data_IF_139122066559
#
_entry.id   IF_139122066559
#
_cell.length_a   1.000
_cell.length_b   1.000
_cell.length_c   1.000
_cell.angle_alpha   90.00
_cell.angle_beta   90.00
_cell.angle_gamma   90.00
#
_symmetry.space_group_name_H-M   'P 1'
#
loop_
_entity.id
_entity.type
_entity.pdbx_description
1 polymer ?
#
# COMPACT_ATOMS: atom_id res chain seq x y z
N UNK A 1 -17.21 16.20 10.21
CA UNK A 1 -16.13 15.42 10.76
C UNK A 1 -16.28 15.72 12.30
N UNK A 2 -16.58 14.61 12.82
CA UNK A 2 -16.70 14.61 14.55
C UNK A 2 -15.70 15.06 15.30
N UNK A 3 -14.51 14.64 14.65
CA UNK A 3 -13.03 14.93 15.61
C UNK A 3 -13.23 17.00 15.31
N UNK A 4 -13.70 17.40 14.71
CA UNK A 4 -13.36 18.81 14.97
C UNK A 4 -14.33 19.34 15.67
N UNK A 5 -15.69 18.48 15.96
CA UNK A 5 -16.61 19.61 16.82
C UNK A 5 -15.80 18.94 18.02
N UNK A 6 -15.44 18.06 18.20
CA UNK A 6 -15.25 17.59 19.60
C UNK A 6 -13.78 18.79 20.11
N UNK A 7 -13.12 18.84 18.95
CA UNK A 7 -11.76 20.21 18.75
C UNK A 7 -11.75 21.11 18.02
N UNK A 8 -12.66 22.10 18.83
CA UNK A 8 -13.38 23.19 17.83
C UNK A 8 -11.99 23.95 17.56
N UNK A 9 -10.89 24.34 18.55
CA UNK A 9 -9.87 24.90 18.45
C UNK A 9 -8.77 25.05 16.93
N UNK A 10 -9.15 23.75 16.11
CA UNK A 10 -8.55 23.89 14.90
C UNK A 10 -9.64 24.32 13.65
N UNK A 11 -10.62 24.26 13.68
CA UNK A 11 -11.58 24.66 12.48
C UNK A 11 -11.17 25.63 11.64
N UNK A 12 -10.32 26.30 12.34
CA UNK A 12 -9.71 27.43 11.75
C UNK A 12 -8.41 27.45 10.93
N UNK A 13 -7.68 26.06 11.20
CA UNK A 13 -6.47 25.63 10.87
C UNK A 13 -6.58 25.15 9.49
N UNK A 14 -5.00 25.36 8.85
CA UNK A 14 -5.21 24.76 7.50
C UNK A 14 -5.29 23.26 7.53
N UNK A 15 -6.15 22.78 7.10
CA UNK A 15 -6.65 21.11 6.62
C UNK A 15 -5.80 20.65 5.28
N UNK A 16 -4.88 19.48 5.85
CA UNK A 16 -3.98 18.68 4.84
C UNK A 16 -4.11 17.48 4.90
N UNK A 17 -4.23 16.81 3.59
CA UNK A 17 -4.95 15.08 3.57
C UNK A 17 -3.30 14.60 3.03
N UNK A 18 -3.09 13.41 3.91
CA UNK A 18 -1.66 12.68 3.35
C UNK A 18 -2.41 11.23 3.28
N UNK A 19 -1.58 10.67 2.48
CA UNK A 19 -1.48 9.64 2.67
C UNK A 19 -0.34 8.81 1.60
N UNK A 20 0.33 7.68 2.30
CA UNK A 20 1.08 6.37 1.12
C UNK A 20 0.55 4.93 0.65
N UNK A 21 1.16 4.46 -0.13
CA UNK A 21 0.99 3.71 -1.03
C UNK A 21 -0.89 3.15 -1.48
N UNK A 22 -1.18 2.74 -0.97
CA UNK A 22 -2.75 2.08 -1.67
C UNK A 22 -3.55 3.60 -1.17
N UNK A 23 -3.05 4.30 -0.13
CA UNK A 23 -3.95 5.82 -0.22
C UNK A 23 -4.22 6.55 -1.06
N UNK A 24 -3.15 6.59 -2.06
CA UNK A 24 -3.71 6.93 -3.07
C UNK A 24 -5.22 6.90 -4.21
N UNK A 25 -5.57 5.69 -3.61
CA UNK A 25 -6.55 5.69 -4.15
C UNK A 25 -8.09 6.06 -3.08
N UNK A 26 -7.53 6.79 -1.80
CA UNK A 26 -8.51 6.77 -1.15
C UNK A 26 -8.82 8.39 -0.69
N UNK A 27 -7.47 8.47 -0.47
CA UNK A 27 -7.00 10.28 -0.05
C UNK A 27 -7.96 11.39 -1.92
N UNK A 28 -7.86 10.98 -2.74
CA UNK A 28 -8.40 12.26 -3.47
C UNK A 28 -9.83 11.76 -3.36
N UNK A 29 -10.58 10.78 -3.21
CA UNK A 29 -11.79 10.34 -3.19
C UNK A 29 -12.34 11.35 -2.12
N UNK A 30 -11.41 11.40 -1.04
CA UNK A 30 -11.97 12.11 0.31
C UNK A 30 -11.53 13.59 0.10
N UNK A 31 -10.65 13.51 -0.84
CA UNK A 31 -10.75 15.20 -0.72
C UNK A 31 -11.73 15.83 -1.68
N UNK A 32 -12.52 15.02 -2.85
CA UNK A 32 -13.58 15.22 -3.41
C UNK A 32 -14.73 15.73 -2.57
N UNK A 33 -14.90 14.82 -1.54
CA UNK A 33 -15.95 14.64 -0.92
C UNK A 33 -15.96 15.37 -0.03
N UNK A 34 -14.62 16.47 0.50
CA UNK A 34 -14.84 17.51 1.24
C UNK A 34 -14.57 18.51 0.45
N UNK A 35 -14.48 18.64 -0.67
CA UNK A 35 -14.76 19.60 -1.75
C UNK A 35 -16.17 20.32 -2.01
N UNK A 36 -17.00 19.12 -2.20
CA UNK A 36 -18.16 18.98 -2.27
C UNK A 36 -19.66 19.41 -0.94
N UNK A 37 -18.44 18.73 0.26
CA UNK A 37 -18.85 19.13 1.41
C UNK A 37 -18.94 20.62 1.81
N UNK A 38 -17.66 20.72 1.48
CA UNK A 38 -17.74 22.85 1.54
C UNK A 38 -18.66 23.63 0.78
N UNK A 39 -19.13 23.03 -0.89
CA UNK A 39 -20.22 23.84 -1.86
C UNK A 39 -21.17 24.00 -1.24
N UNK A 40 -21.84 23.43 -0.89
CA UNK A 40 -23.20 22.70 0.05
C UNK A 40 -22.90 22.70 1.42
N UNK A 41 -21.91 23.89 1.40
CA UNK A 41 -22.05 24.82 3.02
C UNK A 41 -21.99 23.50 4.43
N UNK A 42 -21.84 22.36 4.21
CA UNK A 42 -21.86 21.39 5.31
C UNK A 42 -20.97 21.87 6.53
N UNK A 43 -21.54 21.82 7.28
CA UNK A 43 -20.58 22.15 9.25
C UNK A 43 -20.01 20.92 10.19
N UNK A 44 -18.78 21.56 10.06
CA UNK A 44 -18.30 22.24 9.93
C UNK A 44 -17.31 22.66 8.90
N UNK A 45 -17.45 23.56 8.29
CA UNK A 45 -15.94 23.79 7.01
C UNK A 45 -14.77 23.02 7.05
N UNK A 46 -14.48 22.90 6.29
CA UNK A 46 -13.00 22.37 6.49
C UNK A 46 -12.27 23.31 5.33
N UNK A 47 -11.47 23.64 6.16
CA UNK A 47 -10.31 24.59 5.84
C UNK A 47 -8.99 24.02 4.74
N UNK A 48 -9.41 22.91 3.74
CA UNK A 48 -8.38 22.45 3.03
C UNK A 48 -7.37 23.24 2.42
N UNK A 49 -6.60 23.27 2.48
CA UNK A 49 -5.18 23.54 1.73
C UNK A 49 -4.41 23.10 0.95
N UNK A 50 -4.45 21.39 0.71
CA UNK A 50 -3.92 20.76 -0.49
C UNK A 50 -4.17 19.18 0.35
N UNK A 51 -3.21 17.99 -0.53
CA UNK A 51 -3.53 16.60 -0.45
C UNK A 51 -1.63 16.26 -0.67
N UNK A 52 -1.06 15.19 -0.18
CA UNK A 52 -0.21 14.98 -0.23
C UNK A 52 -0.18 13.58 -0.78
N UNK A 53 0.44 12.76 -1.32
CA UNK A 53 1.17 11.41 -1.72
C UNK A 53 2.28 10.94 -1.54
N UNK A 54 2.79 10.17 -1.01
CA UNK A 54 3.87 9.22 -1.31
C UNK A 54 3.38 8.25 -1.77
N UNK A 55 4.42 7.49 -2.42
CA UNK A 55 4.26 6.40 -3.77
C UNK A 55 2.53 5.65 -4.00
N UNK A 56 2.01 6.76 -4.58
CA UNK A 56 0.99 6.53 -4.33
C UNK A 56 0.46 5.20 -5.51
N UNK A 57 -0.35 4.54 -5.07
CA UNK A 57 -1.46 3.95 -6.59
C UNK A 57 -2.62 4.40 -6.83
N UNK A 58 -2.09 4.81 -7.85
CA UNK A 58 -3.63 6.15 -8.79
C UNK A 58 -4.45 4.87 -10.12
N UNK A 59 -3.17 4.41 -10.16
CA UNK A 59 -4.41 3.34 -11.52
C UNK A 59 -3.74 1.76 -11.16
N UNK A 60 -4.93 0.94 -10.01
CA UNK A 60 -4.84 -0.10 -9.95
C UNK A 60 -4.52 -1.06 -10.73
N UNK A 61 -4.93 -1.40 -11.90
CA UNK A 61 -4.41 -2.29 -12.87
C UNK A 61 -3.43 -2.28 -13.44
N UNK A 62 -3.04 -1.52 -13.72
CA UNK A 62 -1.69 -0.65 -14.53
C UNK A 62 -0.36 -0.86 -13.64
N UNK A 63 -0.70 -1.12 -12.16
CA UNK A 63 0.62 -0.83 -11.27
C UNK A 63 1.19 -2.27 -11.79
N UNK A 64 0.95 -3.46 -11.55
CA UNK A 64 1.77 -4.37 -12.33
C UNK A 64 2.20 -4.82 -13.36
N UNK A 65 1.92 -4.17 -14.37
CA UNK A 65 2.33 -3.89 -15.78
C UNK A 65 3.41 -3.07 -15.78
N UNK A 66 3.11 -1.29 -14.93
CA UNK A 66 3.73 -0.24 -15.58
C UNK A 66 5.27 -0.85 -14.22
N UNK A 67 5.53 -1.76 -12.95
CA UNK A 67 6.41 -2.59 -13.01
C UNK A 67 7.55 -3.18 -13.26
N UNK A 68 6.66 -4.24 -14.60
CA UNK A 68 7.88 -4.41 -15.60
C UNK A 68 8.73 -3.56 -16.24
N UNK A 69 7.59 -2.41 -17.09
CA UNK A 69 8.46 -1.06 -17.41
C UNK A 69 9.79 -0.83 -17.06
N UNK A 70 9.31 -0.69 -15.33
CA UNK A 70 10.47 0.50 -14.43
C UNK A 70 11.22 -0.70 -14.63
N UNK A 71 11.13 -1.68 -14.02
CA UNK A 71 12.69 -2.97 -14.13
C UNK A 71 13.19 -2.75 -15.01
N UNK A 72 12.86 -2.65 -16.28
CA UNK A 72 13.38 -2.49 -17.80
C UNK A 72 14.22 -1.35 -17.75
N UNK A 73 13.28 -0.27 -17.44
CA UNK A 73 14.11 1.15 -17.21
C UNK A 73 15.45 1.03 -16.33
N UNK A 74 15.46 0.54 -15.45
CA UNK A 74 16.33 0.17 -14.58
C UNK A 74 17.62 -0.42 -14.66
N UNK A 75 17.64 -1.22 -16.09
CA UNK A 75 18.34 -2.31 -16.87
C UNK A 75 18.29 -3.83 -15.90
N UNK A 76 17.36 -4.08 -14.84
CA UNK A 76 16.66 -5.29 -14.46
C UNK A 76 16.62 -6.34 -15.58
N UNK A 77 15.52 -5.54 -16.70
CA UNK A 77 15.52 -6.91 -17.76
C UNK A 77 16.09 -6.27 -19.25
N UNK A 78 16.55 -7.58 -19.59
CA UNK A 78 17.41 -7.30 -20.96
C UNK A 78 16.12 -6.10 -22.01
N UNK A 79 16.23 -5.42 -22.73
CA UNK A 79 15.69 -5.01 -23.38
C UNK A 79 15.15 -5.44 -24.74
N UNK A 80 15.84 -6.41 -24.98
CA UNK A 80 15.19 -7.36 -25.96
C UNK A 80 13.62 -8.04 -25.65
N UNK A 81 13.82 -8.81 -23.98
CA UNK A 81 13.38 -9.20 -23.35
C UNK A 81 11.61 -8.54 -23.46
N UNK A 82 12.27 -7.81 -22.56
CA UNK A 82 10.92 -6.79 -22.22
C UNK A 82 9.54 -6.21 -23.85
N UNK A 83 10.97 -5.73 -24.83
CA UNK A 83 10.30 -5.36 -25.90
C UNK A 83 9.64 -6.22 -26.88
N UNK A 84 10.12 -7.82 -26.67
CA UNK A 84 9.26 -8.60 -27.32
C UNK A 84 7.94 -9.31 -25.86
N UNK A 85 8.50 -9.15 -25.23
CA UNK A 85 6.88 -9.32 -23.46
C UNK A 85 5.92 -8.07 -24.45
N UNK A 86 5.89 -7.19 -24.53
CA UNK A 86 5.37 -5.82 -24.45
C UNK A 86 4.48 -5.86 -25.70
N UNK A 87 4.45 -6.67 -26.67
CA UNK A 87 4.25 -6.61 -28.33
C UNK A 87 3.47 -8.01 -28.24
N UNK A 88 3.85 -8.69 -27.48
CA UNK A 88 3.30 -10.17 -27.35
C UNK A 88 1.93 -9.91 -25.96
N UNK A 89 2.30 -9.49 -25.35
CA UNK A 89 1.57 -9.23 -24.03
C UNK A 89 0.14 -7.83 -24.37
N UNK A 90 0.24 -6.95 -25.62
CA UNK A 90 -0.57 -6.03 -25.33
C UNK A 90 0.12 -4.83 -24.60
N UNK A 91 1.30 -4.94 -24.18
CA UNK A 91 1.31 -3.66 -22.48
C UNK A 91 0.59 -4.13 -21.47
N UNK A 92 -0.05 -5.23 -21.58
CA UNK A 92 -0.75 -6.06 -20.20
C UNK A 92 -0.35 -7.21 -19.57
N UNK A 93 0.75 -7.31 -18.24
CA UNK A 93 1.35 -8.14 -17.71
C UNK A 93 0.63 -9.16 -16.24
N UNK A 94 -0.60 -8.04 -16.46
CA UNK A 94 -1.43 -8.44 -15.43
C UNK A 94 -2.51 -9.47 -15.69
N UNK A 95 -3.81 -9.14 -16.71
CA UNK A 95 -4.58 -9.33 -17.57
C UNK A 95 -4.64 -9.83 -18.63
N UNK A 96 -3.63 -10.40 -18.56
CA UNK A 96 -3.32 -10.99 -20.46
C UNK A 96 -3.92 -12.43 -20.28
N UNK A 97 -4.30 -12.71 -21.93
CA UNK A 97 -5.01 -13.96 -22.47
C UNK A 97 -4.16 -14.85 -21.40
N UNK A 98 -4.21 -15.73 -20.40
CA UNK A 98 -3.64 -16.78 -20.26
C UNK A 98 -3.88 -18.17 -21.46
N UNK A 99 -4.34 -18.33 -22.44
CA UNK A 99 -4.08 -18.98 -23.67
C UNK A 99 -3.17 -18.52 -24.86
N UNK A 100 -2.11 -17.00 -24.64
CA UNK A 100 -1.42 -16.59 -24.77
C UNK A 100 -0.43 -17.30 -24.34
N UNK A 101 0.37 -18.27 -24.84
CA UNK A 101 1.35 -18.79 -24.32
C UNK A 101 2.79 -18.52 -24.62
N UNK A 102 3.10 -17.69 -25.42
CA UNK A 102 3.96 -16.67 -25.80
C UNK A 102 4.38 -15.66 -24.47
N UNK A 103 2.79 -14.84 -24.32
CA UNK A 103 2.96 -13.47 -23.53
C UNK A 103 3.16 -14.46 -22.23
N UNK A 104 2.40 -15.53 -21.65
CA UNK A 104 2.75 -16.22 -20.52
C UNK A 104 4.17 -16.35 -20.22
N UNK A 105 4.97 -17.09 -20.85
CA UNK A 105 5.97 -17.71 -21.20
C UNK A 105 7.09 -16.37 -21.02
N UNK A 106 7.14 -15.09 -21.28
CA UNK A 106 7.51 -13.62 -21.00
C UNK A 106 7.44 -13.12 -20.14
N UNK A 107 6.09 -13.41 -19.20
CA UNK A 107 6.02 -12.91 -18.29
C UNK A 107 6.98 -13.48 -16.93
N UNK A 108 6.16 -14.89 -17.00
CA UNK A 108 7.04 -15.95 -16.51
C UNK A 108 8.63 -15.82 -16.01
N UNK A 109 8.77 -15.61 -17.30
CA UNK A 109 10.74 -15.27 -17.84
C UNK A 109 11.14 -14.04 -16.75
N UNK A 110 10.66 -12.62 -17.10
CA UNK A 110 11.04 -11.24 -16.35
C UNK A 110 10.38 -11.76 -14.98
N UNK A 111 9.60 -12.36 -14.73
CA UNK A 111 9.04 -12.40 -13.04
C UNK A 111 10.45 -13.47 -12.39
N UNK A 112 10.74 -14.18 -13.20
CA UNK A 112 12.11 -14.84 -12.33
C UNK A 112 13.31 -14.09 -12.49
N UNK A 113 13.75 -13.15 -13.83
CA UNK A 113 14.81 -12.36 -13.48
C UNK A 113 15.03 -11.50 -12.19
N UNK A 114 13.48 -10.54 -11.91
CA UNK A 114 13.53 -9.83 -11.11
C UNK A 114 13.02 -10.06 -9.84
N UNK A 115 12.63 -11.36 -9.39
CA UNK A 115 12.82 -12.24 -8.77
C UNK A 115 13.59 -12.30 -7.15
N UNK A 116 14.57 -12.05 -7.02
CA UNK A 116 15.43 -10.99 -5.74
C UNK A 116 15.28 -9.87 -5.79
N UNK A 117 14.78 -8.62 -6.43
CA UNK A 117 14.94 -7.63 -6.17
C UNK A 117 13.91 -7.06 -5.23
N UNK A 118 14.05 -6.20 -4.18
CA UNK A 118 13.24 -5.72 -3.39
C UNK A 118 11.90 -4.79 -4.03
N UNK A 119 10.33 -5.01 -4.05
CA UNK A 119 9.74 -4.25 -4.23
C UNK A 119 9.46 -3.20 -3.78
N UNK A 120 9.77 -2.92 -2.26
CA UNK A 120 9.75 -1.49 -1.79
C UNK A 120 10.80 -0.96 -1.93
N UNK A 121 12.32 -1.30 -2.17
CA UNK A 121 13.41 -0.28 -2.31
C UNK A 121 14.70 -1.65 -2.93
N UNK A 122 14.71 -1.22 -4.28
CA UNK A 122 15.44 -1.73 -5.11
C UNK A 122 17.00 -2.11 -5.38
N UNK A 123 17.61 -1.03 -4.28
CA UNK A 123 18.77 -1.29 -4.15
C UNK A 123 19.04 -2.14 -2.56
N UNK A 124 17.66 -2.62 -1.77
CA UNK A 124 18.03 -3.64 -0.79
C UNK A 124 17.83 -5.02 -1.21
N UNK A 125 18.88 -5.29 -0.28
CA UNK A 125 18.10 -7.29 -0.66
C UNK A 125 16.98 -7.43 -0.78
N UNK A 126 16.21 -8.66 -1.23
CA UNK A 126 14.68 -8.66 -0.69
C UNK A 126 14.73 -9.63 0.02
N UNK A 127 13.72 -9.47 1.15
CA UNK A 127 13.76 -10.09 2.73
C UNK A 127 12.65 -10.96 2.18
N UNK A 128 13.16 -12.23 2.95
CA UNK A 128 12.16 -12.87 3.18
C UNK A 128 10.95 -12.50 3.96
N UNK A 129 9.48 -12.55 3.30
CA UNK A 129 7.72 -12.18 3.65
C UNK A 129 8.14 -12.91 4.84
N UNK A 130 8.68 -12.73 6.06
CA UNK A 130 7.87 -13.52 7.49
C UNK A 130 6.40 -13.38 7.53
N UNK A 131 6.20 -14.87 6.93
CA UNK A 131 4.50 -14.71 7.17
C UNK A 131 4.41 -15.45 8.59
N UNK A 132 3.59 -14.66 8.70
CA UNK A 132 3.30 -14.41 10.29
C UNK A 132 2.11 -15.43 10.19
N UNK A 133 2.44 -16.70 10.02
CA UNK A 133 1.61 -17.62 10.46
C UNK A 133 0.80 -17.78 12.26
N UNK A 134 -0.21 -17.18 12.04
CA UNK A 134 -1.11 -16.59 13.58
C UNK A 134 -1.58 -18.38 13.81
N UNK A 135 -0.63 -18.84 14.15
CA UNK A 135 -0.75 -20.48 15.00
C UNK A 135 -1.11 -19.94 16.66
N UNK A 136 -2.52 -20.63 16.56
CA UNK A 136 -3.73 -19.93 17.98
C UNK A 136 -2.84 -20.35 19.87
N UNK A 137 -1.47 -20.32 19.34
CA UNK A 137 -0.38 -20.44 21.06
C UNK A 137 0.40 -19.25 20.27
N UNK A 138 0.59 -17.86 20.81
CA UNK A 138 0.99 -16.48 21.61
C UNK A 138 2.43 -16.99 21.78
N UNK A 139 2.99 -17.63 20.55
CA UNK A 139 4.84 -17.33 21.00
C UNK A 139 4.94 -17.46 19.76
N UNK A 140 5.52 -16.21 18.92
CA UNK A 140 5.66 -15.72 17.52
C UNK A 140 7.57 -16.67 17.80
N UNK A 141 7.37 -17.37 17.45
CA UNK A 141 8.15 -18.90 17.09
C UNK A 141 9.19 -18.15 16.24
N UNK A 142 9.95 -17.38 16.27
CA UNK A 142 10.78 -16.54 15.39
C UNK A 142 12.17 -17.89 15.09
N UNK A 143 12.11 -18.56 14.05
CA UNK A 143 13.50 -19.42 13.70
C UNK A 143 14.63 -18.48 13.37
N UNK A 144 15.58 -18.63 13.91
CA UNK A 144 16.73 -18.22 14.12
C UNK A 144 17.43 -18.79 12.94
N UNK A 145 16.89 -19.58 12.22
CA UNK A 145 17.69 -20.28 10.87
C UNK A 145 16.75 -19.24 9.87
N UNK A 146 15.98 -18.27 9.60
CA UNK A 146 15.64 -17.04 8.89
C UNK A 146 16.22 -15.74 9.19
N UNK A 147 16.97 -15.90 10.21
CA UNK A 147 17.77 -14.81 10.17
C UNK A 147 19.36 -14.60 9.96
N UNK A 148 19.81 -15.86 9.93
CA UNK A 148 21.12 -15.79 9.91
C UNK A 148 21.80 -15.09 8.15
N UNK A 149 20.60 -15.05 7.64
CA UNK A 149 21.14 -14.56 6.18
C UNK A 149 20.97 -13.21 5.98
N UNK A 150 19.73 -11.78 6.74
CA UNK A 150 18.99 -10.83 6.68
C UNK A 150 19.56 -9.79 7.40
N UNK A 151 21.08 -9.57 7.37
CA UNK A 151 21.70 -8.79 8.60
C UNK A 151 20.62 -7.48 8.68
N UNK A 152 19.62 -6.67 7.42
CA UNK A 152 19.20 -5.47 7.60
C UNK A 152 17.85 -5.85 7.16
N UNK A 153 16.95 -6.67 7.32
CA UNK A 153 15.83 -6.46 6.68
C UNK A 153 14.54 -5.76 7.69
N UNK A 154 13.97 -4.66 6.64
CA UNK A 154 13.07 -3.76 7.61
C UNK A 154 11.89 -4.69 8.53
N UNK A 155 11.40 -5.82 7.90
CA UNK A 155 10.60 -6.31 8.60
C UNK A 155 11.20 -6.96 9.26
N UNK A 156 12.02 -6.67 10.39
CA UNK A 156 12.55 -7.54 11.50
C UNK A 156 12.03 -6.75 13.04
N UNK A 157 11.87 -5.14 12.20
CA UNK A 157 11.11 -4.17 13.45
C UNK A 157 9.76 -4.90 13.67
N UNK A 158 8.97 -5.34 12.40
CA UNK A 158 7.57 -5.92 12.96
C UNK A 158 7.29 -6.18 14.02
N UNK A 159 8.03 -7.43 15.02
CA UNK A 159 7.77 -7.62 16.02
C UNK A 159 7.55 -6.88 17.23
N UNK A 160 8.38 -6.31 17.28
CA UNK A 160 9.18 -5.08 18.24
C UNK A 160 7.36 -3.95 18.08
N UNK A 161 7.14 -4.25 17.19
CA UNK A 161 5.64 -2.98 16.64
C UNK A 161 4.38 -3.90 17.12
N UNK A 162 4.32 -4.74 17.61
CA UNK A 162 3.51 -5.56 17.64
C UNK A 162 3.22 -6.28 19.30
N UNK A 163 4.76 -6.43 19.70
CA UNK A 163 5.12 -6.35 21.03
C UNK A 163 4.34 -5.39 22.11
N UNK A 164 4.85 -3.72 21.13
CA UNK A 164 4.25 -2.38 21.99
C UNK A 164 3.04 -2.22 21.78
N UNK A 165 2.36 -2.46 20.26
CA UNK A 165 1.04 -2.28 20.39
C UNK A 165 0.08 -3.26 21.12
N UNK A 166 0.26 -4.46 21.33
CA UNK A 166 -0.13 -5.47 22.12
C UNK A 166 -0.23 -4.77 23.50
N UNK A 167 0.61 -4.49 24.33
CA UNK A 167 1.13 -4.28 25.66
C UNK A 167 0.12 -3.62 26.10
N UNK A 168 -0.10 -4.09 27.62
CA UNK A 168 -1.66 -3.45 28.01
C UNK A 168 -1.42 -2.10 28.47
N UNK A 169 -0.38 -1.80 29.07
CA UNK A 169 0.07 -0.56 29.59
C UNK A 169 -0.41 0.67 28.17
N UNK A 170 0.41 0.08 27.05
CA UNK A 170 0.00 0.94 25.71
C UNK A 170 -0.95 0.98 25.32
N UNK A 171 -1.88 -0.09 25.18
CA UNK A 171 -3.36 0.27 24.83
C UNK A 171 -4.42 1.17 25.57
N UNK A 172 -4.10 1.05 27.27
CA UNK A 172 -4.58 1.62 28.08
C UNK A 172 -4.72 3.17 28.00
N UNK A 173 -3.20 3.81 27.62
CA UNK A 173 -2.43 4.72 27.35
C UNK A 173 -3.15 5.35 26.14
N UNK A 174 -3.45 4.35 24.99
CA UNK A 174 -3.95 4.98 23.62
C UNK A 174 -5.62 5.03 23.64
N UNK A 175 -5.75 5.01 24.67
CA UNK A 175 -7.53 4.64 25.21
C UNK A 175 -8.40 3.38 24.55
N UNK A 176 -7.33 2.28 24.23
CA UNK A 176 -8.16 1.88 23.29
C UNK A 176 -9.33 0.28 24.18
N UNK A 177 -10.64 0.95 23.02
CA UNK A 177 -11.52 0.12 23.35
C UNK A 177 -11.16 -1.17 24.41
N UNK A 178 -11.23 -2.12 24.87
CA UNK A 178 -11.42 -3.37 25.49
C UNK A 178 -12.54 -4.18 24.70
N UNK A 179 -12.14 -5.54 24.16
CA UNK A 179 -12.78 -6.53 23.82
C UNK A 179 -12.69 -6.01 21.73
N UNK A 180 -12.89 -4.69 21.54
CA UNK A 180 -13.21 -4.27 20.38
C UNK A 180 -12.22 -5.40 19.32
N UNK A 181 -10.82 -5.43 19.79
CA UNK A 181 -9.58 -5.92 18.79
C UNK A 181 -8.49 -6.80 20.52
N UNK A 182 -8.48 -8.11 19.64
CA UNK A 182 -7.91 -9.13 20.67
C UNK A 182 -6.44 -8.62 20.81
N UNK A 183 -5.84 -9.02 19.52
CA UNK A 183 -4.52 -8.51 18.66
C UNK A 183 -4.05 -7.54 17.72
N UNK A 184 -3.19 -6.53 17.97
CA UNK A 184 -3.24 -5.68 16.91
C UNK A 184 -1.74 -6.00 15.76
N UNK A 185 -2.66 -5.97 14.87
CA UNK A 185 -1.98 -6.04 13.22
C UNK A 185 -1.63 -5.09 12.43
N UNK A 186 -0.33 -4.91 11.34
CA UNK A 186 -0.02 -4.22 10.59
C UNK A 186 -1.16 -3.99 9.51
N UNK A 187 -1.53 -4.89 8.90
CA UNK A 187 -2.15 -4.90 7.98
C UNK A 187 -3.43 -6.08 8.09
N UNK A 188 -5.02 -5.79 7.78
CA UNK A 188 -5.95 -6.59 7.88
C UNK A 188 -6.27 -6.56 6.35
N UNK A 189 -5.63 -8.06 5.88
CA UNK A 189 -6.61 -8.07 4.59
C UNK A 189 -7.66 -8.79 4.74
N UNK A 190 -8.39 -8.99 5.49
CA UNK A 190 -9.68 -10.03 5.99
C UNK A 190 -10.85 -8.43 6.13
N UNK A 191 -10.26 -7.32 6.23
CA UNK A 191 -11.68 -6.22 5.93
C UNK A 191 -12.23 -6.26 5.15
N UNK A 192 -13.57 -6.17 5.25
CA UNK A 192 -14.54 -6.02 4.22
C UNK A 192 -14.32 -4.77 3.42
N UNK A 193 -13.52 -4.39 2.13
CA UNK A 193 -13.21 -3.32 1.13
C UNK A 193 -13.36 -3.63 -0.36
N UNK A 194 -14.23 -2.66 -0.15
CA UNK A 194 -14.67 -2.94 -2.28
C UNK A 194 -13.61 -2.40 -2.31
N UNK A 195 -12.98 -2.87 -3.80
CA UNK A 195 -12.25 -1.85 -4.73
C UNK A 195 -12.53 -1.78 -6.05
N UNK A 196 -13.87 -0.55 -5.65
CA UNK A 196 -14.42 0.09 -6.36
C UNK A 196 -13.98 1.27 -7.25
N UNK A 197 -13.23 1.80 -6.84
CA UNK A 197 -11.91 3.00 -7.33
C UNK A 197 -11.33 2.04 -7.77
N UNK A 198 -11.03 2.08 -9.01
CA UNK A 198 -9.73 1.71 -9.82
C UNK A 198 -8.68 2.16 -10.43
N UNK A 199 -9.19 3.36 -10.53
CA UNK A 199 -7.96 5.32 -11.16
C UNK A 199 -8.59 6.15 -10.23
N UNK A 200 -7.68 7.08 -9.67
CA UNK A 200 -7.94 7.98 -9.69
C UNK A 200 -7.52 9.59 -10.01
N UNK A 201 -7.17 9.24 -11.41
CA UNK A 201 -6.76 10.13 -12.44
C UNK A 201 -7.58 11.67 -12.42
N UNK A 202 -8.92 10.93 -12.84
CA UNK A 202 -10.29 12.05 -12.87
C UNK A 202 -10.09 12.90 -11.11
N UNK A 203 -10.26 12.54 -9.86
CA UNK A 203 -9.91 12.60 -8.75
C UNK A 203 -9.22 13.69 -8.36
N UNK A 204 -7.85 13.54 -9.23
CA UNK A 204 -6.61 14.38 -9.34
C UNK A 204 -7.10 15.68 -10.07
N UNK A 205 -7.54 15.31 -11.09
CA UNK A 205 -7.95 16.66 -12.25
C UNK A 205 -9.26 17.40 -11.66
N UNK A 206 -10.01 17.05 -10.87
CA UNK A 206 -11.11 17.52 -10.90
C UNK A 206 -10.81 18.57 -9.28
N UNK A 207 -10.25 17.62 -8.37
CA UNK A 207 -9.29 18.69 -6.83
C UNK A 207 -8.23 19.05 -7.52
N UNK A 208 -7.63 19.85 -8.56
CA UNK A 208 -6.71 20.82 -8.73
C UNK A 208 -7.24 22.06 -8.88
#
# INVERSE_FOLDING_TARGET
>A
MQWLIENPKFINSGLYVGGDSYAGMVVPAAVEDILQGNEIKLQPKLNLKGYVLGNPISEYDKCESLRYKFANDMSFLPDKLYKTAEISCNDDFKNFDAKNTKCSNYVQTMKQDISSIGESHILEHKCLSISLKSNKKQNYLYTKSMLANAEFCRVQHYPFIFSWADDELVKKALHTQEGTIGHWFLCNRSLPYEHDVKDTFDYHLNNS
#
